data_IF_949639268750
#
_entry.id   IF_949639268750
#
_cell.length_a   1.000
_cell.length_b   1.000
_cell.length_c   1.000
_cell.angle_alpha   90.00
_cell.angle_beta   90.00
_cell.angle_gamma   90.00
#
_symmetry.space_group_name_H-M   'P 1'
#
loop_
_entity.id
_entity.type
_entity.pdbx_description
1 polymer ?
#
# COMPACT_ATOMS: atom_id res chain seq x y z
N UNK A 1 19.12 7.98 0.17
CA UNK A 1 18.08 7.24 -0.07
C UNK A 1 17.95 6.76 -1.52
N UNK A 2 18.20 5.40 -2.24
CA UNK A 2 18.41 5.43 -3.59
C UNK A 2 16.42 4.62 -4.27
N UNK A 3 16.37 4.83 -5.11
CA UNK A 3 15.46 4.51 -5.54
C UNK A 3 15.54 3.32 -6.87
N UNK A 4 14.89 2.09 -6.28
CA UNK A 4 15.31 0.66 -7.24
C UNK A 4 14.23 0.48 -8.50
N UNK A 5 14.83 1.12 -9.85
CA UNK A 5 13.76 0.68 -11.02
C UNK A 5 13.22 -0.42 -11.67
N UNK A 6 12.72 -0.93 -11.55
CA UNK A 6 12.56 -2.37 -11.82
C UNK A 6 11.69 -2.36 -12.87
N UNK A 7 12.36 -2.80 -14.38
CA UNK A 7 11.69 -2.63 -15.65
C UNK A 7 11.68 -4.39 -16.05
N UNK A 8 10.45 -4.83 -16.05
CA UNK A 8 9.98 -6.36 -16.85
C UNK A 8 10.33 -6.52 -17.77
N UNK A 9 10.33 -7.91 -18.24
CA UNK A 9 10.83 -8.07 -19.47
C UNK A 9 9.65 -8.07 -20.93
N UNK A 10 9.54 -7.27 -21.73
CA UNK A 10 8.42 -7.27 -22.72
C UNK A 10 8.93 -7.56 -23.86
N UNK A 11 8.19 -8.36 -24.51
CA UNK A 11 8.12 -9.08 -26.40
C UNK A 11 8.96 -10.09 -25.82
N UNK A 12 9.46 -10.36 -27.44
CA UNK A 12 10.11 -11.48 -27.15
C UNK A 12 9.14 -12.82 -27.89
N UNK A 13 9.65 -13.67 -28.75
CA UNK A 13 8.91 -14.29 -29.80
C UNK A 13 8.92 -16.17 -28.78
N UNK A 14 10.06 -16.18 -27.70
CA UNK A 14 10.57 -17.13 -27.14
C UNK A 14 9.40 -18.09 -26.20
N UNK A 15 8.80 -18.70 -26.21
CA UNK A 15 8.14 -19.50 -25.14
C UNK A 15 9.25 -19.69 -23.95
N UNK A 16 8.84 -19.54 -22.28
CA UNK A 16 9.10 -19.57 -21.40
C UNK A 16 8.76 -20.31 -20.62
N UNK A 17 9.23 -22.02 -20.30
CA UNK A 17 8.99 -23.12 -19.40
C UNK A 17 9.46 -23.24 -18.11
N UNK A 18 9.14 -23.13 -17.25
CA UNK A 18 10.35 -23.42 -16.09
C UNK A 18 9.46 -24.43 -14.66
N UNK A 19 9.90 -25.47 -14.47
CA UNK A 19 9.15 -26.39 -13.87
C UNK A 19 10.15 -26.95 -12.36
N UNK A 20 10.00 -26.47 -11.14
CA UNK A 20 11.09 -26.84 -10.15
C UNK A 20 10.13 -27.73 -9.24
N UNK A 21 10.73 -28.52 -8.89
CA UNK A 21 10.10 -29.62 -7.81
C UNK A 21 10.90 -29.73 -6.31
N UNK A 22 10.76 -29.43 -4.99
CA UNK A 22 11.65 -29.99 -4.04
C UNK A 22 10.74 -30.76 -3.14
N UNK A 23 11.20 -31.12 -1.71
CA UNK A 23 10.51 -31.70 -0.97
C UNK A 23 9.41 -30.88 -0.51
N UNK A 24 9.82 -29.24 -0.21
CA UNK A 24 8.47 -28.52 0.16
C UNK A 24 8.02 -27.86 -0.73
N UNK A 25 8.20 -27.62 -1.87
CA UNK A 25 7.55 -26.84 -3.01
C UNK A 25 7.44 -27.02 -4.33
N UNK A 26 6.58 -27.09 -5.08
CA UNK A 26 6.48 -27.15 -6.43
C UNK A 26 5.59 -26.00 -7.28
N UNK A 27 6.82 -25.83 -8.40
CA UNK A 27 6.44 -24.24 -9.24
C UNK A 27 6.20 -25.15 -10.38
N UNK A 28 5.25 -24.36 -10.79
CA UNK A 28 5.10 -24.01 -12.57
C UNK A 28 5.31 -22.63 -13.11
N UNK A 29 6.06 -22.05 -13.68
CA UNK A 29 5.78 -21.65 -14.81
C UNK A 29 5.88 -21.58 -16.06
N UNK A 30 4.79 -20.68 -16.75
CA UNK A 30 4.93 -20.70 -17.96
C UNK A 30 5.00 -19.61 -18.21
N UNK A 31 5.32 -18.51 -19.44
CA UNK A 31 5.48 -17.31 -19.83
C UNK A 31 5.52 -17.27 -21.59
N UNK A 32 5.26 -15.57 -22.00
CA UNK A 32 5.17 -16.06 -23.59
C UNK A 32 4.88 -14.33 -23.52
N UNK A 33 6.10 -13.88 -24.76
CA UNK A 33 6.07 -12.94 -25.01
C UNK A 33 5.83 -13.02 -26.58
N UNK A 34 5.12 -12.02 -27.45
CA UNK A 34 4.59 -11.58 -28.80
C UNK A 34 4.86 -10.13 -28.73
N UNK A 35 5.56 -10.19 -30.32
CA UNK A 35 6.00 -9.26 -30.88
C UNK A 35 5.25 -8.73 -32.70
N UNK A 36 4.44 -7.89 -32.65
CA UNK A 36 4.13 -7.52 -33.72
C UNK A 36 4.82 -6.32 -34.49
N UNK A 37 5.77 -6.52 -35.43
CA UNK A 37 6.95 -5.12 -35.61
C UNK A 37 5.84 -4.53 -36.26
N UNK A 38 5.27 -4.90 -37.34
CA UNK A 38 4.29 -3.75 -38.74
C UNK A 38 3.40 -3.18 -37.37
N UNK A 39 2.88 -3.17 -36.34
CA UNK A 39 1.60 -2.94 -35.58
C UNK A 39 2.26 -2.40 -33.99
N UNK A 40 3.87 -2.36 -34.09
CA UNK A 40 4.13 -1.83 -33.18
C UNK A 40 3.88 -2.24 -32.08
N UNK A 41 3.54 -3.52 -31.68
CA UNK A 41 2.91 -3.85 -30.29
C UNK A 41 3.54 -4.82 -29.78
N UNK A 42 4.15 -4.96 -28.66
CA UNK A 42 4.93 -5.78 -27.53
C UNK A 42 3.64 -6.52 -26.72
N UNK A 43 3.69 -7.65 -26.46
CA UNK A 43 3.59 -8.14 -25.69
C UNK A 43 3.91 -9.13 -25.02
N UNK A 44 3.55 -9.51 -23.65
CA UNK A 44 4.14 -10.96 -22.68
C UNK A 44 2.81 -11.10 -21.72
N UNK A 45 2.62 -12.43 -21.32
CA UNK A 45 1.89 -13.40 -20.56
C UNK A 45 2.30 -14.17 -19.63
N UNK A 46 2.15 -14.14 -18.70
CA UNK A 46 2.64 -15.26 -17.66
C UNK A 46 2.01 -15.86 -16.72
N UNK A 47 2.00 -16.96 -16.38
CA UNK A 47 1.24 -17.82 -15.12
C UNK A 47 2.53 -18.59 -14.75
N UNK A 48 2.51 -17.97 -13.13
CA UNK A 48 2.85 -19.42 -12.05
C UNK A 48 1.77 -19.80 -11.24
N UNK A 49 2.02 -20.88 -10.94
CA UNK A 49 1.71 -22.05 -9.74
C UNK A 49 2.96 -22.17 -8.96
N UNK A 50 1.97 -22.07 -7.84
CA UNK A 50 3.27 -22.64 -6.21
C UNK A 50 1.89 -23.30 -5.57
N UNK A 51 2.84 -24.66 -4.64
CA UNK A 51 2.39 -25.66 -4.02
C UNK A 51 3.24 -25.74 -3.13
N UNK A 52 3.03 -25.18 -2.00
CA UNK A 52 4.23 -25.39 -0.91
C UNK A 52 3.59 -25.87 0.14
N UNK A 53 4.46 -26.22 1.13
CA UNK A 53 3.87 -26.56 2.53
C UNK A 53 5.61 -26.54 3.41
N UNK A 54 5.13 -25.98 4.60
CA UNK A 54 5.95 -26.13 6.03
C UNK A 54 7.23 -26.92 5.76
N UNK A 55 6.55 -27.94 6.18
CA UNK A 55 6.61 -29.50 6.43
C UNK A 55 6.21 -30.32 4.99
N UNK A 56 6.59 -31.28 4.57
CA UNK A 56 6.54 -32.05 3.18
C UNK A 56 5.42 -33.23 4.40
N UNK A 57 5.57 -33.68 5.09
CA UNK A 57 5.28 -34.64 5.73
C UNK A 57 3.92 -34.15 6.44
N UNK A 58 3.85 -32.99 6.31
CA UNK A 58 2.38 -32.52 7.00
C UNK A 58 1.53 -32.55 6.01
N UNK A 59 0.00 -33.04 5.97
CA UNK A 59 -0.32 -33.03 4.64
C UNK A 59 -1.68 -32.21 5.09
N UNK A 60 -1.77 -31.29 6.36
CA UNK A 60 -2.39 -30.94 7.01
C UNK A 60 -2.30 -29.19 6.70
N UNK A 61 -1.31 -28.83 6.45
CA UNK A 61 -1.00 -27.53 6.37
C UNK A 61 -0.65 -27.48 4.87
N UNK A 62 -1.14 -26.09 3.83
CA UNK A 62 -0.64 -26.81 2.60
C UNK A 62 -0.96 -24.61 2.25
N UNK A 63 0.11 -24.04 1.49
CA UNK A 63 0.31 -22.94 1.21
C UNK A 63 0.19 -23.02 -0.77
N UNK A 64 -0.65 -21.97 -1.51
CA UNK A 64 -0.65 -22.34 -2.65
C UNK A 64 -1.13 -20.86 -3.15
N UNK A 65 -0.37 -20.91 -4.62
CA UNK A 65 0.11 -19.31 -4.96
C UNK A 65 -0.35 -19.42 -6.56
N UNK A 66 -1.14 -18.74 -6.76
CA UNK A 66 -1.56 -18.57 -8.89
C UNK A 66 -1.19 -17.15 -8.93
N UNK A 67 -0.45 -16.34 -9.75
CA UNK A 67 -0.06 -15.47 -10.26
C UNK A 67 -0.32 -15.64 -11.92
N UNK A 68 -1.11 -14.18 -12.46
CA UNK A 68 -1.31 -14.33 -13.61
C UNK A 68 -0.88 -12.40 -14.28
N UNK A 69 0.13 -12.51 -15.24
CA UNK A 69 0.48 -11.51 -15.78
C UNK A 69 0.30 -11.48 -17.46
N UNK A 70 -0.52 -9.71 -17.61
CA UNK A 70 -0.31 -9.92 -19.08
C UNK A 70 -0.30 -8.07 -19.11
N UNK A 71 0.80 -8.33 -20.26
CA UNK A 71 1.57 -7.01 -20.39
C UNK A 71 1.89 -6.58 -21.90
N UNK A 72 1.01 -5.43 -22.38
CA UNK A 72 0.95 -4.66 -23.65
C UNK A 72 2.23 -3.75 -23.71
N UNK A 73 2.83 -3.35 -24.68
CA UNK A 73 3.36 -1.63 -24.93
C UNK A 73 3.25 -1.82 -26.76
N UNK A 74 2.50 -0.46 -26.79
CA UNK A 74 2.43 -0.15 -28.21
C UNK A 74 3.18 1.17 -28.32
N UNK A 75 3.67 1.34 -29.39
CA UNK A 75 4.22 3.18 -29.88
C UNK A 75 3.98 3.53 -31.18
N UNK A 76 3.39 4.44 -31.39
CA UNK A 76 2.61 4.78 -32.64
C UNK A 76 2.96 6.27 -32.81
N UNK A 77 3.48 6.91 -34.25
CA UNK A 77 3.25 8.56 -34.34
C UNK A 77 1.79 8.91 -34.52
N UNK A 78 1.46 9.98 -34.21
CA UNK A 78 0.66 11.07 -34.42
C UNK A 78 1.01 12.50 -34.61
N UNK A 79 1.44 12.94 -36.01
CA UNK A 79 1.82 13.87 -35.88
C UNK A 79 2.90 13.87 -36.14
N UNK A 80 3.85 15.29 -35.57
CA UNK A 80 4.99 15.24 -34.84
C UNK A 80 5.40 14.70 -33.28
N UNK A 81 4.66 13.93 -32.73
CA UNK A 81 4.62 13.08 -31.38
C UNK A 81 4.48 11.43 -31.91
N UNK A 82 5.46 11.06 -30.80
CA UNK A 82 5.86 9.70 -31.02
C UNK A 82 4.39 9.59 -29.50
N UNK A 83 3.86 8.88 -29.33
CA UNK A 83 3.12 8.15 -28.63
C UNK A 83 3.33 6.58 -28.52
N UNK A 84 3.63 6.79 -26.54
CA UNK A 84 4.02 5.46 -26.41
C UNK A 84 2.94 4.96 -25.57
N UNK A 85 2.52 3.91 -25.19
CA UNK A 85 1.43 3.32 -24.52
C UNK A 85 1.74 2.03 -24.11
N UNK A 86 1.86 1.85 -22.65
CA UNK A 86 1.81 0.74 -21.83
C UNK A 86 1.15 0.07 -20.66
N UNK A 87 0.53 -0.88 -21.06
CA UNK A 87 -0.61 -1.32 -19.80
C UNK A 87 -0.19 -2.73 -19.05
N UNK A 88 -0.43 -3.15 -17.75
CA UNK A 88 -0.07 -3.97 -17.16
C UNK A 88 -1.40 -4.44 -16.56
N UNK A 89 -1.85 -5.84 -16.28
CA UNK A 89 -3.12 -6.07 -15.75
C UNK A 89 -2.28 -7.84 -14.66
N UNK A 90 -2.24 -7.28 -13.55
CA UNK A 90 -1.63 -8.29 -12.63
C UNK A 90 -2.91 -9.12 -11.81
N UNK A 91 -2.93 -10.60 -11.90
CA UNK A 91 -3.45 -11.01 -10.72
C UNK A 91 -2.61 -12.25 -9.92
N UNK A 92 -2.80 -12.08 -8.23
CA UNK A 92 -1.93 -12.68 -7.52
C UNK A 92 -3.01 -13.32 -6.55
N UNK A 93 -3.57 -14.76 -6.71
CA UNK A 93 -4.12 -15.29 -5.80
C UNK A 93 -3.39 -16.31 -4.67
N UNK A 94 -3.57 -16.10 -3.49
CA UNK A 94 -2.85 -16.58 -2.38
C UNK A 94 -4.09 -17.71 -1.41
N UNK A 95 -3.49 -18.64 -1.53
CA UNK A 95 -4.84 -19.56 -0.56
C UNK A 95 -3.68 -20.64 0.59
N UNK A 96 -3.76 -20.06 1.76
CA UNK A 96 -3.54 -20.61 3.17
C UNK A 96 -4.29 -21.70 3.46
N UNK A 97 -3.99 -22.70 3.89
CA UNK A 97 -4.81 -23.62 4.99
C UNK A 97 -4.09 -24.63 6.17
N UNK A 98 -4.47 -24.31 6.90
CA UNK A 98 -4.09 -25.24 8.36
C UNK A 98 -5.68 -25.87 8.53
N UNK A 99 -5.68 -27.44 8.21
CA UNK A 99 -7.13 -28.42 9.03
C UNK A 99 -6.56 -28.84 10.34
N UNK A 100 -7.46 -28.74 10.57
CA UNK A 100 -7.49 -30.05 11.78
C UNK A 100 -6.85 -31.27 12.06
N UNK A 101 -6.15 -31.23 12.84
CA UNK A 101 -5.26 -32.31 13.23
C UNK A 101 -6.25 -33.21 14.33
N UNK A 102 -6.75 -34.37 13.86
CA UNK A 102 -7.47 -35.68 14.45
C UNK A 102 -6.21 -36.15 15.76
N UNK A 103 -5.09 -36.42 15.43
CA UNK A 103 -4.13 -36.82 16.11
C UNK A 103 -4.08 -36.23 17.62
N UNK A 104 -3.65 -34.88 17.05
CA UNK A 104 -3.56 -33.63 18.06
C UNK A 104 -4.18 -32.68 18.67
N UNK A 105 -5.32 -32.68 17.80
CA UNK A 105 -6.53 -32.03 18.37
C UNK A 105 -7.74 -32.63 18.64
N UNK A 106 -7.87 -33.70 19.18
CA UNK A 106 -9.06 -34.70 19.76
C UNK A 106 -10.17 -33.67 20.39
N UNK A 107 -9.95 -32.66 20.85
CA UNK A 107 -11.11 -32.13 21.73
C UNK A 107 -10.83 -30.71 20.93
N UNK A 108 -10.11 -30.07 19.80
CA UNK A 108 -9.53 -28.75 19.82
C UNK A 108 -9.71 -28.70 18.17
N UNK A 109 -10.77 -28.02 17.56
CA UNK A 109 -11.04 -27.31 16.60
C UNK A 109 -10.46 -26.11 15.75
N UNK A 110 -8.72 -26.58 16.01
CA UNK A 110 -7.61 -25.42 15.49
C UNK A 110 -7.91 -25.71 14.25
N UNK A 111 -7.79 -24.01 13.37
CA UNK A 111 -8.10 -24.38 11.91
C UNK A 111 -7.77 -23.01 11.19
N UNK A 112 -6.84 -23.03 10.36
CA UNK A 112 -6.66 -21.59 9.10
C UNK A 112 -7.02 -21.48 8.00
N UNK A 113 -8.07 -20.39 7.59
CA UNK A 113 -8.20 -21.18 6.35
C UNK A 113 -7.72 -19.04 5.56
N UNK A 114 -6.45 -18.64 4.77
CA UNK A 114 -6.98 -17.41 4.11
C UNK A 114 -6.84 -17.90 2.50
N UNK A 115 -7.43 -16.96 2.25
CA UNK A 115 -7.71 -16.30 0.63
C UNK A 115 -7.20 -14.91 0.55
N UNK A 116 -6.38 -14.61 -0.48
CA UNK A 116 -6.28 -13.47 -0.52
C UNK A 116 -6.67 -13.23 -1.89
N UNK A 117 -7.03 -12.78 -2.92
CA UNK A 117 -7.21 -12.42 -4.26
C UNK A 117 -6.85 -10.61 -4.83
N UNK A 118 -5.98 -10.47 -5.73
CA UNK A 118 -5.50 -9.21 -5.53
C UNK A 118 -5.53 -9.14 -7.07
N UNK A 119 -5.96 -7.93 -7.54
CA UNK A 119 -6.16 -7.74 -9.19
C UNK A 119 -5.39 -5.96 -9.06
N UNK A 120 -4.10 -6.32 -9.71
CA UNK A 120 -4.28 -4.36 -10.19
C UNK A 120 -3.96 -4.23 -12.12
N UNK A 121 -4.10 -2.43 -12.08
CA UNK A 121 -3.99 -3.02 -13.24
C UNK A 121 -3.55 -1.47 -13.32
N UNK A 122 -2.52 -1.34 -14.42
CA UNK A 122 -1.94 -0.19 -14.54
C UNK A 122 -1.63 0.22 -15.97
N UNK A 123 -1.76 1.62 -16.14
CA UNK A 123 -1.45 2.20 -17.41
C UNK A 123 -1.00 2.99 -17.36
N UNK A 124 0.09 3.42 -18.27
CA UNK A 124 1.04 4.47 -19.13
C UNK A 124 0.81 5.41 -20.48
N UNK A 125 0.67 6.37 -20.57
CA UNK A 125 0.61 7.10 -21.68
C UNK A 125 1.26 8.31 -22.13
N UNK A 126 2.73 7.94 -22.96
CA UNK A 126 3.39 9.07 -22.92
C UNK A 126 3.15 9.82 -24.26
N UNK A 127 2.94 10.99 -24.76
CA UNK A 127 3.08 11.73 -26.06
C UNK A 127 4.16 12.71 -26.02
N UNK A 128 5.71 12.23 -26.41
CA UNK A 128 6.64 12.91 -26.68
C UNK A 128 7.02 13.64 -28.04
N UNK A 129 7.19 14.98 -27.93
CA UNK A 129 7.63 15.62 -29.46
C UNK A 129 8.73 14.91 -29.77
N UNK A 130 8.52 15.19 -31.12
CA UNK A 130 9.83 14.68 -31.90
C UNK A 130 10.99 16.14 -32.20
N UNK A 131 10.51 16.88 -31.68
CA UNK A 131 11.16 18.14 -32.23
C UNK A 131 11.53 18.53 -30.78
N UNK A 132 12.99 18.45 -30.49
CA UNK A 132 13.81 18.62 -29.33
C UNK A 132 14.13 19.83 -28.89
N UNK A 133 14.04 20.81 -29.66
CA UNK A 133 13.57 22.34 -29.46
C UNK A 133 12.06 22.79 -29.24
N UNK A 134 11.61 22.03 -29.21
CA UNK A 134 10.05 22.85 -29.12
C UNK A 134 9.89 22.80 -27.60
N UNK A 135 8.86 23.41 -27.20
CA UNK A 135 8.49 24.41 -25.74
C UNK A 135 7.57 23.37 -24.67
N UNK A 136 6.73 22.77 -25.48
CA UNK A 136 6.17 21.35 -25.31
C UNK A 136 7.11 19.91 -25.96
N UNK A 137 7.72 19.33 -24.36
CA UNK A 137 8.27 18.48 -24.93
C UNK A 137 7.43 16.70 -24.81
N UNK A 138 6.83 16.77 -23.72
CA UNK A 138 5.80 15.41 -23.34
C UNK A 138 4.92 15.63 -22.31
N UNK A 139 3.55 15.22 -22.60
CA UNK A 139 2.61 15.17 -21.96
C UNK A 139 2.18 13.43 -21.45
N UNK A 140 2.57 13.18 -20.50
CA UNK A 140 2.43 11.74 -18.96
C UNK A 140 1.14 11.19 -18.45
N UNK A 141 0.23 10.47 -18.82
CA UNK A 141 -0.75 10.39 -18.30
C UNK A 141 -0.18 8.71 -17.15
N UNK A 142 -0.45 8.67 -16.14
CA UNK A 142 -0.16 7.49 -15.53
C UNK A 142 -1.61 7.36 -14.34
N UNK A 143 -1.96 5.87 -14.46
CA UNK A 143 -3.23 5.68 -13.61
C UNK A 143 -2.86 3.87 -13.49
N UNK A 144 -3.28 3.99 -12.10
CA UNK A 144 -3.72 2.48 -11.64
C UNK A 144 -4.73 2.62 -10.82
N UNK A 145 -5.07 0.98 -10.66
CA UNK A 145 -6.25 0.61 -9.89
C UNK A 145 -5.86 -0.65 -9.37
N UNK A 146 -6.28 -0.74 -8.31
CA UNK A 146 -5.98 -2.23 -6.99
C UNK A 146 -7.66 -2.65 -6.78
N UNK A 147 -7.20 -4.09 -6.84
CA UNK A 147 -8.20 -4.00 -5.54
C UNK A 147 -8.17 -5.87 -5.22
N UNK A 148 -8.46 -5.75 -3.81
CA UNK A 148 -8.29 -7.18 -3.13
C UNK A 148 -9.27 -7.34 -2.43
N UNK A 149 -9.27 -8.61 -2.84
CA UNK A 149 -10.36 -9.60 -1.69
C UNK A 149 -10.16 -10.63 -0.97
N UNK A 150 -9.88 -9.79 0.47
CA UNK A 150 -8.93 -10.84 1.09
C UNK A 150 -10.07 -11.29 2.61
N UNK A 151 -9.86 -12.72 2.31
CA UNK A 151 -10.90 -13.73 3.74
C UNK A 151 -10.01 -14.25 4.60
N UNK A 152 -10.15 -14.31 5.40
CA UNK A 152 -9.57 -14.65 6.96
C UNK A 152 -10.21 -15.63 7.34
N UNK A 153 -10.63 -16.95 8.19
CA UNK A 153 -11.55 -18.14 9.02
C UNK A 153 -10.18 -18.49 9.66
N UNK A 154 -10.36 -18.40 10.83
CA UNK A 154 -9.56 -19.05 12.25
C UNK A 154 -10.52 -19.06 12.90
N UNK A 155 -9.95 -20.43 13.75
CA UNK A 155 -10.99 -21.08 14.78
C UNK A 155 -9.90 -21.86 15.67
N UNK A 156 -9.78 -21.61 16.98
CA UNK A 156 -9.26 -21.88 17.68
C UNK A 156 -9.75 -22.25 19.14
N UNK A 157 -9.27 -23.55 19.10
CA UNK A 157 -9.25 -23.99 20.88
C UNK A 157 -8.47 -23.29 22.20
N UNK A 158 -9.62 -22.65 23.11
CA UNK A 158 -8.87 -22.25 24.38
C UNK A 158 -9.35 -22.63 25.80
N UNK A 159 -8.07 -22.52 26.18
CA UNK A 159 -8.38 -23.64 28.03
C UNK A 159 -7.84 -22.05 28.82
N UNK A 160 -8.99 -21.96 29.57
CA UNK A 160 -8.32 -21.08 30.40
C UNK A 160 -7.93 -21.20 31.80
N UNK A 161 -7.17 -20.59 32.40
CA UNK A 161 -6.19 -21.67 33.70
C UNK A 161 -6.83 -21.04 35.05
N UNK A 162 -7.67 -19.88 34.50
CA UNK A 162 -9.04 -19.21 35.90
C UNK A 162 -10.23 -18.76 35.32
N UNK A 163 -11.16 -18.05 35.97
CA UNK A 163 -12.30 -17.92 35.53
C UNK A 163 -11.86 -16.51 35.23
N UNK A 164 -12.38 -16.02 34.10
CA UNK A 164 -11.94 -14.37 32.81
C UNK A 164 -13.37 -13.83 33.07
N UNK A 165 -13.69 -12.31 33.23
CA UNK A 165 -14.33 -11.79 33.11
C UNK A 165 -14.81 -10.97 31.93
N UNK A 166 -15.53 -11.06 31.27
CA UNK A 166 -15.58 -10.25 29.76
C UNK A 166 -17.14 -9.85 29.65
N UNK A 167 -17.52 -8.76 28.99
CA UNK A 167 -18.31 -7.60 28.93
C UNK A 167 -19.50 -7.98 27.96
N UNK A 168 -20.54 -8.31 28.80
CA UNK A 168 -22.03 -8.63 27.91
C UNK A 168 -22.90 -7.53 26.93
N UNK A 169 -22.08 -5.68 26.91
CA UNK A 169 -22.65 -4.85 26.43
C UNK A 169 -21.43 -4.37 25.59
N UNK A 170 -21.78 -3.74 24.30
CA UNK A 170 -21.12 -2.61 23.99
C UNK A 170 -21.54 -1.65 24.00
N UNK A 171 -22.37 -1.28 24.72
CA UNK A 171 -22.75 0.10 25.14
C UNK A 171 -22.17 0.58 26.51
N UNK A 172 -21.89 1.98 26.69
CA UNK A 172 -21.25 2.77 27.49
C UNK A 172 -22.75 2.24 29.00
N UNK A 173 -21.96 2.34 30.22
CA UNK A 173 -22.89 2.29 31.17
C UNK A 173 -22.42 0.95 32.00
N UNK A 174 -23.14 1.13 33.21
CA UNK A 174 -22.85 -0.24 33.55
C UNK A 174 -23.88 -1.38 33.54
N UNK A 175 -23.39 -2.82 33.58
CA UNK A 175 -23.83 -3.81 33.12
C UNK A 175 -23.06 -5.02 33.86
N UNK A 176 -24.42 -6.07 33.83
CA UNK A 176 -23.51 -7.64 34.33
C UNK A 176 -22.41 -7.70 32.90
N UNK A 177 -21.31 -8.19 33.84
CA UNK A 177 -21.12 -9.20 32.59
C UNK A 177 -20.93 -10.57 33.07
N UNK A 178 -20.14 -11.40 32.19
CA UNK A 178 -20.19 -12.57 31.78
C UNK A 178 -18.99 -13.45 32.43
N UNK A 179 -18.40 -14.32 33.24
CA UNK A 179 -17.31 -15.25 32.83
C UNK A 179 -17.36 -16.39 31.72
N UNK A 180 -16.14 -15.87 31.22
CA UNK A 180 -16.03 -16.64 29.85
C UNK A 180 -15.72 -18.25 30.25
N UNK A 181 -16.31 -19.19 29.35
CA UNK A 181 -16.14 -21.06 29.74
C UNK A 181 -14.70 -21.11 29.88
N UNK A 182 -14.21 -22.02 30.46
CA UNK A 182 -12.97 -22.43 31.17
C UNK A 182 -12.40 -22.70 29.49
N UNK A 183 -13.73 -23.29 28.61
CA UNK A 183 -13.08 -24.42 27.74
C UNK A 183 -14.08 -23.59 26.21
N UNK A 184 -13.56 -23.53 25.22
CA UNK A 184 -14.41 -22.86 24.42
C UNK A 184 -13.71 -22.71 23.05
N UNK A 185 -14.30 -22.76 21.86
CA UNK A 185 -14.00 -22.42 20.52
C UNK A 185 -13.97 -21.04 20.05
N UNK A 186 -13.40 -20.54 19.72
CA UNK A 186 -13.47 -18.70 19.45
C UNK A 186 -13.41 -19.09 17.68
N UNK A 187 -13.84 -18.16 17.17
CA UNK A 187 -13.86 -18.35 15.93
C UNK A 187 -13.51 -16.76 15.49
N UNK A 188 -12.81 -16.40 14.81
CA UNK A 188 -12.66 -14.63 13.77
C UNK A 188 -12.45 -15.09 12.27
N UNK A 189 -13.79 -13.96 11.47
CA UNK A 189 -13.54 -13.96 10.46
C UNK A 189 -13.30 -12.83 9.73
N UNK A 190 -12.19 -12.17 8.76
CA UNK A 190 -11.76 -11.19 8.44
C UNK A 190 -12.50 -11.17 7.03
N UNK A 191 -13.34 -10.05 6.48
CA UNK A 191 -13.63 -9.99 5.46
C UNK A 191 -13.27 -8.72 5.06
N UNK A 192 -11.77 -8.41 4.23
CA UNK A 192 -10.77 -7.18 4.00
C UNK A 192 -11.22 -7.11 2.69
N UNK A 193 -11.53 -5.82 1.90
CA UNK A 193 -11.84 -5.58 0.50
C UNK A 193 -11.10 -4.41 -0.11
N UNK A 194 -9.93 -4.14 0.55
CA UNK A 194 -9.10 -2.80 -0.13
C UNK A 194 -8.94 -2.60 -1.35
N UNK A 195 -9.89 -1.27 -2.00
CA UNK A 195 -9.22 -0.57 -3.03
C UNK A 195 -8.49 0.59 -3.51
N UNK A 196 -8.09 0.37 -4.11
CA UNK A 196 -7.29 1.92 -4.51
C UNK A 196 -7.02 2.27 -6.13
N UNK A 197 -7.17 3.50 -6.52
CA UNK A 197 -7.14 4.25 -7.54
C UNK A 197 -6.27 5.44 -7.10
N UNK A 198 -4.75 5.33 -8.23
CA UNK A 198 -4.13 6.88 -8.29
C UNK A 198 -4.30 6.78 -10.21
N UNK A 199 -3.88 8.49 -10.23
CA UNK A 199 -4.31 8.88 -11.20
C UNK A 199 -3.14 9.72 -11.07
N UNK A 200 -2.10 10.15 -12.43
CA UNK A 200 -1.39 11.81 -12.61
C UNK A 200 -1.40 11.68 -14.03
N UNK A 201 -1.22 13.34 -14.31
CA UNK A 201 -1.27 13.76 -14.59
C UNK A 201 0.21 14.66 -15.00
N UNK A 202 1.00 14.79 -15.97
CA UNK A 202 2.24 15.74 -16.14
C UNK A 202 2.55 15.90 -17.28
N UNK A 203 2.93 17.14 -17.81
CA UNK A 203 3.58 17.81 -18.22
C UNK A 203 4.82 18.34 -18.43
N UNK A 204 5.67 18.29 -19.46
CA UNK A 204 7.13 18.43 -19.65
C UNK A 204 7.48 19.59 -20.34
N UNK A 205 7.87 20.62 -20.21
CA UNK A 205 7.87 21.76 -21.12
C UNK A 205 9.65 22.62 -20.69
N UNK A 206 9.93 22.68 -22.19
CA UNK A 206 11.47 23.18 -22.39
C UNK A 206 11.29 24.47 -22.84
N UNK A 207 12.35 25.57 -22.23
CA UNK A 207 12.18 26.98 -22.13
C UNK A 207 13.86 27.36 -22.83
N UNK A 208 14.14 28.05 -23.19
CA UNK A 208 15.30 28.72 -23.54
C UNK A 208 15.27 30.04 -23.07
N UNK A 209 15.74 30.88 -22.13
CA UNK A 209 15.89 31.84 -21.52
C UNK A 209 17.33 32.19 -21.78
N UNK A 210 17.84 33.19 -22.11
CA UNK A 210 18.95 33.68 -22.80
C UNK A 210 19.81 32.63 -23.08
N UNK A 211 20.81 31.71 -22.27
CA UNK A 211 21.88 31.22 -22.14
C UNK A 211 21.48 29.60 -21.84
N UNK A 212 20.35 29.67 -20.66
CA UNK A 212 19.96 28.63 -20.08
C UNK A 212 18.97 27.87 -20.51
N UNK A 213 18.86 26.44 -20.82
CA UNK A 213 18.04 25.15 -21.21
C UNK A 213 17.20 25.38 -19.40
N UNK A 214 16.13 25.71 -19.48
CA UNK A 214 15.21 24.75 -18.90
C UNK A 214 14.15 23.97 -18.54
N UNK A 215 13.93 23.53 -18.08
CA UNK A 215 13.37 22.14 -17.95
C UNK A 215 12.08 22.20 -17.15
N UNK A 216 10.61 22.81 -17.49
CA UNK A 216 9.47 22.87 -16.57
C UNK A 216 8.80 21.46 -16.51
N UNK A 217 8.28 21.30 -15.61
CA UNK A 217 7.59 20.16 -14.89
C UNK A 217 6.53 20.43 -14.61
N UNK A 218 5.08 20.23 -14.45
CA UNK A 218 4.23 20.49 -13.90
C UNK A 218 2.90 19.15 -13.85
N UNK A 219 2.60 19.40 -13.26
CA UNK A 219 1.45 18.40 -12.79
C UNK A 219 0.65 18.34 -11.79
N UNK A 220 -0.34 17.25 -11.84
CA UNK A 220 -1.26 16.75 -10.30
C UNK A 220 -1.22 15.35 -10.38
N UNK A 221 -1.33 14.77 -9.42
CA UNK A 221 -2.07 13.42 -8.47
C UNK A 221 -3.22 13.67 -8.10
N UNK A 222 -3.43 12.51 -8.23
CA UNK A 222 -4.55 12.09 -7.02
C UNK A 222 -4.88 10.46 -6.94
N UNK A 223 -5.02 10.23 -5.52
CA UNK A 223 -5.20 9.01 -4.61
C UNK A 223 -6.16 9.06 -4.21
N UNK A 224 -6.56 7.52 -4.41
CA UNK A 224 -7.95 7.40 -3.78
C UNK A 224 -8.20 5.83 -2.87
N UNK A 225 -8.06 6.07 -1.47
CA UNK A 225 -8.07 4.04 -0.81
C UNK A 225 -9.59 4.27 -0.10
N UNK A 226 -10.08 2.86 0.13
CA UNK A 226 -11.52 2.95 0.51
C UNK A 226 -11.65 1.10 0.99
N UNK A 227 -11.55 1.06 1.89
CA UNK A 227 -12.10 -0.82 2.11
C UNK A 227 -13.59 -1.26 2.06
N UNK A 228 -14.16 -1.96 1.57
CA UNK A 228 -15.42 -2.21 0.92
C UNK A 228 -15.81 -3.59 1.73
N UNK A 229 -14.49 -4.16 3.27
CA UNK A 229 -14.83 -5.49 3.85
C UNK A 229 -15.57 -5.01 4.79
N UNK A 230 -16.17 -6.40 5.39
CA UNK A 230 -17.27 -6.07 6.95
C UNK A 230 -15.81 -6.25 7.89
N UNK A 231 -14.97 -6.19 7.84
CA UNK A 231 -13.73 -6.21 8.70
C UNK A 231 -13.40 -7.24 9.72
N UNK A 232 -13.74 -7.14 11.10
CA UNK A 232 -13.39 -8.30 11.52
C UNK A 232 -14.78 -8.41 12.82
N UNK A 233 -14.87 -9.99 12.19
CA UNK A 233 -16.40 -10.84 12.83
C UNK A 233 -16.20 -11.84 13.88
N UNK A 234 -16.40 -11.11 14.97
CA UNK A 234 -15.95 -12.46 16.50
C UNK A 234 -17.38 -11.97 17.09
N UNK A 235 -17.16 -13.38 18.04
CA UNK A 235 -18.18 -13.66 19.01
C UNK A 235 -17.01 -12.75 20.52
N UNK A 236 -17.49 -11.50 20.78
CA UNK A 236 -16.70 -11.04 22.14
C UNK A 236 -16.70 -11.89 23.26
N UNK A 237 -17.93 -12.66 23.20
CA UNK A 237 -17.59 -13.92 24.38
C UNK A 237 -16.63 -15.44 24.07
N UNK A 238 -16.31 -15.58 23.03
CA UNK A 238 -15.87 -16.34 22.44
C UNK A 238 -14.24 -16.21 21.74
N UNK A 239 -13.47 -15.07 21.82
CA UNK A 239 -12.85 -14.58 21.31
C UNK A 239 -11.82 -16.17 20.76
N UNK A 240 -10.88 -15.32 19.55
CA UNK A 240 -9.60 -16.90 19.25
C UNK A 240 -8.75 -16.07 20.19
N UNK A 241 -8.50 -14.93 20.50
CA UNK A 241 -7.40 -14.27 21.59
C UNK A 241 -8.30 -13.84 22.45
N UNK A 242 -8.32 -14.05 23.72
CA UNK A 242 -8.82 -13.47 24.95
C UNK A 242 -7.98 -12.56 25.41
N UNK A 243 -6.94 -12.33 25.33
CA UNK A 243 -5.65 -11.21 25.93
C UNK A 243 -6.19 -10.14 25.47
N UNK A 244 -6.94 -9.84 23.94
CA UNK A 244 -7.16 -8.73 23.62
C UNK A 244 -9.08 -8.62 23.51
N UNK A 245 -9.59 -8.37 24.54
CA UNK A 245 -10.98 -8.10 24.55
C UNK A 245 -11.59 -7.06 24.76
N UNK A 246 -10.39 -6.06 25.11
CA UNK A 246 -10.58 -4.17 24.53
C UNK A 246 -10.98 -3.87 23.16
N UNK A 247 -11.32 -4.74 22.50
CA UNK A 247 -11.33 -4.66 20.68
C UNK A 247 -12.36 -5.14 20.44
N UNK A 248 -13.84 -4.34 19.88
CA UNK A 248 -14.52 -5.22 19.53
C UNK A 248 -14.80 -5.16 17.58
N UNK A 249 -15.20 -5.86 17.18
CA UNK A 249 -15.64 -6.25 16.14
C UNK A 249 -15.98 -4.31 14.90
N UNK A 250 -15.33 -4.11 13.83
CA UNK A 250 -15.85 -3.37 13.63
C UNK A 250 -15.49 -3.34 12.05
N UNK A 251 -17.09 -2.67 11.45
CA UNK A 251 -16.54 -2.60 10.15
C UNK A 251 -15.55 -1.79 8.91
N UNK A 252 -14.68 -2.31 7.97
CA UNK A 252 -14.25 -1.64 7.66
C UNK A 252 -15.02 -0.40 6.55
N UNK A 253 -15.85 -0.75 5.78
CA UNK A 253 -17.30 -0.34 5.38
C UNK A 253 -17.37 0.86 5.84
N UNK A 254 -17.26 1.45 6.57
CA UNK A 254 -17.94 2.63 8.01
C UNK A 254 -16.71 3.23 7.69
N UNK A 255 -15.47 3.30 7.01
CA UNK A 255 -14.17 4.48 7.28
C UNK A 255 -14.51 5.02 5.76
N UNK A 256 -14.89 6.23 5.82
CA UNK A 256 -14.90 6.82 4.25
C UNK A 256 -13.96 6.67 3.80
N UNK A 257 -14.09 7.27 1.88
CA UNK A 257 -12.81 6.69 1.65
C UNK A 257 -11.71 8.23 1.40
N UNK A 258 -10.28 7.72 1.84
CA UNK A 258 -9.74 8.97 1.79
C UNK A 258 -9.42 9.10 0.14
N UNK A 259 -9.32 10.60 0.08
CA UNK A 259 -8.76 11.43 -1.52
C UNK A 259 -7.24 11.91 -1.00
N UNK A 260 -6.33 12.07 -1.78
CA UNK A 260 -5.33 12.36 -1.89
C UNK A 260 -5.35 13.38 -3.37
N UNK A 261 -5.03 14.78 -2.59
CA UNK A 261 -4.95 15.42 -4.33
C UNK A 261 -3.63 16.18 -4.03
N UNK A 262 -3.08 16.44 -5.15
CA UNK A 262 -1.42 17.30 -5.16
C UNK A 262 -1.29 17.92 -6.38
N UNK A 263 -0.72 19.04 -6.55
CA UNK A 263 -0.34 19.88 -7.40
C UNK A 263 0.95 19.72 -7.58
N UNK A 264 1.78 20.19 -8.41
CA UNK A 264 3.60 20.17 -8.32
C UNK A 264 4.03 20.87 -9.43
N UNK A 265 4.82 21.88 -9.60
CA UNK A 265 5.73 22.47 -10.35
C UNK A 265 6.73 22.38 -10.01
N UNK A 266 8.27 21.84 -10.82
CA UNK A 266 9.34 22.35 -10.47
C UNK A 266 10.28 22.00 -12.30
N UNK A 267 11.46 23.18 -11.72
CA UNK A 267 11.52 23.71 -12.85
C UNK A 267 13.45 23.00 -12.75
N UNK A 268 13.97 22.73 -13.93
CA UNK A 268 15.79 21.95 -13.53
C UNK A 268 16.07 23.11 -14.88
N UNK A 269 17.41 23.75 -14.08
CA UNK A 269 17.98 24.60 -15.17
C UNK A 269 19.87 24.69 -15.07
N UNK A 270 20.23 24.61 -15.78
CA UNK A 270 22.03 24.72 -16.08
C UNK A 270 22.24 26.03 -16.47
N UNK A 271 23.12 26.84 -15.38
CA UNK A 271 23.74 27.91 -15.46
C UNK A 271 25.21 27.78 -15.87
N UNK A 272 26.15 28.01 -16.75
CA UNK A 272 27.26 27.96 -17.06
C UNK A 272 27.50 29.34 -16.56
N UNK A 273 28.66 29.10 -15.86
CA UNK A 273 29.15 29.96 -14.97
C UNK A 273 31.09 30.00 -15.20
N UNK A 274 31.56 30.90 -15.99
CA UNK A 274 32.72 30.62 -16.54
C UNK A 274 33.13 29.13 -17.44
N UNK A 275 33.90 28.28 -16.60
CA UNK A 275 34.71 27.48 -16.76
C UNK A 275 33.67 25.99 -15.94
N UNK A 276 32.86 26.64 -15.08
CA UNK A 276 31.63 25.92 -13.89
C UNK A 276 30.79 25.58 -14.68
N UNK A 277 29.83 24.91 -14.02
CA UNK A 277 27.87 24.20 -14.58
C UNK A 277 27.52 24.49 -13.02
N UNK A 278 26.55 25.25 -13.13
CA UNK A 278 25.66 24.98 -11.89
C UNK A 278 24.04 24.47 -11.86
N UNK A 279 24.05 23.35 -11.57
CA UNK A 279 22.65 22.60 -11.87
C UNK A 279 21.62 23.03 -11.16
N UNK A 280 20.53 23.39 -11.12
CA UNK A 280 19.43 23.91 -9.73
C UNK A 280 18.30 23.44 -10.50
N UNK A 281 17.79 22.49 -9.02
CA UNK A 281 16.19 22.00 -9.55
C UNK A 281 15.29 22.68 -8.03
N UNK A 282 14.54 23.78 -8.56
CA UNK A 282 14.03 24.11 -7.53
C UNK A 282 11.91 23.73 -8.23
N UNK A 283 11.56 23.54 -6.79
CA UNK A 283 10.18 22.80 -7.12
C UNK A 283 9.43 23.20 -6.11
N UNK A 284 7.67 23.34 -5.53
CA UNK A 284 6.84 23.01 -4.75
C UNK A 284 5.85 21.69 -5.38
N UNK A 285 5.20 21.37 -4.03
CA UNK A 285 3.91 20.25 -4.29
C UNK A 285 3.01 21.39 -3.39
N UNK A 286 2.04 21.34 -3.79
CA UNK A 286 0.59 21.64 -3.15
C UNK A 286 -0.46 20.09 -2.57
N UNK A 287 0.12 20.18 -1.56
CA UNK A 287 -1.41 18.74 -1.26
C UNK A 287 -2.41 18.90 -0.40
N UNK A 288 -3.41 18.72 -0.22
CA UNK A 288 -4.94 18.54 0.25
C UNK A 288 -5.41 16.77 0.33
N UNK A 289 -5.40 17.00 1.65
CA UNK A 289 -6.98 15.86 1.83
C UNK A 289 -8.30 16.14 1.34
N UNK A 290 -8.71 15.54 0.81
CA UNK A 290 -10.15 15.93 0.34
C UNK A 290 -11.40 15.11 0.95
N UNK A 291 -12.47 15.33 0.80
CA UNK A 291 -13.79 14.80 1.38
C UNK A 291 -13.48 14.17 2.95
N UNK A 292 -12.92 15.49 3.35
CA UNK A 292 -13.00 15.37 5.14
C UNK A 292 -14.40 16.28 5.97
N UNK A 293 -14.73 15.68 7.10
CA UNK A 293 -15.70 16.54 7.42
C UNK A 293 -15.39 17.76 7.64
N UNK A 294 -15.83 19.23 7.81
CA UNK A 294 -15.70 20.28 8.21
C UNK A 294 -15.24 20.72 9.47
N UNK A 295 -15.26 19.89 10.07
CA UNK A 295 -14.76 19.55 11.84
C UNK A 295 -13.23 19.39 11.78
N UNK A 296 -12.93 18.94 11.10
CA UNK A 296 -11.00 18.61 10.45
C UNK A 296 -10.54 19.58 10.54
N UNK A 297 -9.57 20.31 11.21
CA UNK A 297 -8.59 21.15 10.51
C UNK A 297 -7.59 21.02 9.40
N UNK A 298 -7.87 19.93 8.60
CA UNK A 298 -7.38 19.55 7.58
C UNK A 298 -8.22 20.09 5.88
N UNK A 299 -9.15 19.91 6.48
CA UNK A 299 -10.55 20.40 6.08
C UNK A 299 -10.37 21.71 4.64
N UNK A 300 -10.20 20.89 3.20
CA UNK A 300 -9.87 22.20 2.19
C UNK A 300 -8.76 22.96 2.44
N UNK A 301 -7.70 22.19 3.33
CA UNK A 301 -6.27 22.90 3.54
C UNK A 301 -5.02 22.40 2.63
N UNK A 302 -4.52 23.48 1.81
CA UNK A 302 -3.38 22.66 1.09
C UNK A 302 -2.43 22.75 1.81
N UNK A 303 -1.42 22.17 1.76
CA UNK A 303 -0.21 22.23 1.86
C UNK A 303 1.23 22.22 1.13
N UNK A 304 2.31 23.18 1.38
CA UNK A 304 2.87 23.56 0.07
C UNK A 304 4.36 23.18 1.21
N UNK A 305 4.87 22.37 0.15
CA UNK A 305 6.48 21.54 0.55
C UNK A 305 7.62 22.46 -0.90
N UNK A 306 7.85 23.42 -0.52
CA UNK A 306 8.92 24.05 -1.49
C UNK A 306 10.23 23.09 -1.07
N UNK A 307 11.13 22.69 -2.40
CA UNK A 307 12.83 22.24 -2.63
C UNK A 307 12.87 23.14 -3.44
N UNK A 308 14.60 22.90 -3.02
CA UNK A 308 15.63 23.21 -4.01
C UNK A 308 16.86 22.83 -4.15
N UNK A 309 17.18 22.22 -4.71
CA UNK A 309 18.17 21.46 -4.98
C UNK A 309 19.24 22.02 -6.00
N UNK A 310 20.67 22.29 -5.56
CA UNK A 310 21.62 22.84 -6.31
C UNK A 310 23.06 21.67 -6.45
N UNK A 311 23.66 22.06 -7.57
CA UNK A 311 24.60 21.30 -7.82
C UNK A 311 25.95 22.10 -8.72
N UNK A 312 27.04 22.13 -7.65
CA UNK A 312 28.16 22.79 -9.21
C UNK A 312 28.96 21.69 -8.67
N UNK A 313 29.61 21.96 -10.45
CA UNK A 313 30.36 20.96 -10.82
C UNK A 313 30.98 21.73 -11.76
N UNK A 314 32.95 21.37 -11.03
CA UNK A 314 33.83 22.37 -11.65
C UNK A 314 34.68 21.49 -12.82
N UNK A 315 35.04 22.48 -13.29
CA UNK A 315 35.79 22.09 -14.41
C UNK A 315 37.01 20.89 -14.17
N UNK A 316 37.19 19.80 -14.94
CA UNK A 316 37.94 18.89 -14.90
C UNK A 316 39.10 19.06 -15.15
N UNK A 317 40.05 18.66 -14.61
CA UNK A 317 41.45 18.20 -14.57
C UNK A 317 42.64 17.49 -15.07
N UNK A 318 43.60 16.81 -15.26
CA UNK A 318 44.41 16.07 -15.79
C UNK A 318 45.36 15.92 -14.54
N UNK A 319 45.44 14.43 -14.00
CA UNK A 319 46.78 14.03 -13.01
C UNK A 319 47.05 13.20 -13.75
N UNK A 320 48.39 13.53 -14.83
CA UNK A 320 48.91 12.62 -15.72
C UNK A 320 47.88 12.14 -16.95
N UNK A 321 47.13 10.59 -17.41
CA UNK A 321 46.56 10.18 -18.27
C UNK A 321 45.37 10.50 -17.88
N UNK A 322 44.68 10.10 -16.45
CA UNK A 322 43.62 10.29 -15.81
C UNK A 322 43.24 11.50 -15.42
N UNK A 323 41.77 11.33 -16.20
CA UNK A 323 40.64 12.51 -15.47
C UNK A 323 39.90 12.46 -14.22
N UNK A 324 40.08 13.64 -13.78
CA UNK A 324 39.22 13.98 -12.57
C UNK A 324 38.02 15.20 -12.70
N UNK A 325 36.91 14.41 -12.09
CA UNK A 325 36.03 15.78 -11.97
C UNK A 325 35.86 15.74 -10.69
N UNK A 326 35.31 16.73 -10.18
CA UNK A 326 34.37 16.71 -8.66
C UNK A 326 33.49 17.56 -8.69
N UNK A 327 32.54 17.60 -7.79
CA UNK A 327 31.37 18.73 -7.48
C UNK A 327 30.60 18.13 -6.07
N UNK A 328 30.16 19.57 -5.79
CA UNK A 328 29.97 20.17 -4.72
C UNK A 328 27.97 20.08 -4.73
N UNK A 329 27.10 19.39 -4.53
CA UNK A 329 25.72 19.06 -4.34
C UNK A 329 24.94 19.79 -2.64
N UNK A 330 24.09 19.85 -2.73
CA UNK A 330 23.24 20.18 -1.72
C UNK A 330 21.76 20.23 -2.13
N UNK A 331 20.52 20.22 -0.78
CA UNK A 331 19.46 20.47 -1.07
C UNK A 331 19.00 20.89 -0.05
N UNK A 332 17.64 21.53 0.07
CA UNK A 332 16.88 22.06 0.80
C UNK A 332 15.61 21.62 0.30
N UNK A 333 14.39 21.32 1.95
CA UNK A 333 13.47 21.40 1.16
C UNK A 333 12.02 21.26 2.67
N UNK A 334 10.87 21.16 2.36
CA UNK A 334 9.97 20.78 3.13
C UNK A 334 9.18 19.58 3.25
N UNK A 335 8.69 18.74 3.53
CA UNK A 335 8.20 17.55 3.29
C UNK A 335 6.78 17.29 3.97
N UNK A 336 5.36 17.70 3.70
CA UNK A 336 4.28 17.15 4.87
C UNK A 336 4.21 16.00 4.56
N UNK A 337 3.81 15.24 5.34
CA UNK A 337 2.87 13.59 5.47
C UNK A 337 1.60 13.96 6.01
N UNK A 338 0.33 13.61 5.19
CA UNK A 338 -0.90 13.75 5.73
C UNK A 338 -1.10 12.47 6.52
N UNK A 339 -1.98 12.62 7.59
CA UNK A 339 -2.52 11.68 8.45
C UNK A 339 -3.18 10.39 7.70
N UNK A 340 -2.81 9.15 7.59
CA UNK A 340 -3.66 8.31 7.13
C UNK A 340 -4.83 7.85 7.98
N UNK A 341 -6.00 7.13 7.13
CA UNK A 341 -7.02 6.59 7.46
C UNK A 341 -7.35 6.55 8.30
N UNK A 342 -6.18 5.73 9.40
CA UNK A 342 -6.56 5.09 10.58
C UNK A 342 -6.32 5.88 12.14
N UNK A 343 -5.64 6.84 11.69
CA UNK A 343 -5.49 7.93 12.45
C UNK A 343 -6.58 9.10 12.34
N UNK A 344 -7.14 9.09 10.57
CA UNK A 344 -8.45 10.09 11.15
C UNK A 344 -9.56 9.78 11.51
N UNK A 345 -10.25 8.01 11.30
CA UNK A 345 -10.71 7.42 11.96
C UNK A 345 -10.61 6.04 12.56
N UNK A 346 -9.94 6.76 13.92
CA UNK A 346 -9.56 5.36 14.68
C UNK A 346 -10.56 4.66 15.45
N UNK A 347 -10.22 3.45 15.56
CA UNK A 347 -11.80 2.23 16.27
C UNK A 347 -11.65 2.97 17.76
N UNK A 348 -13.15 2.99 17.90
CA UNK A 348 -13.71 3.59 19.42
C UNK A 348 -12.23 2.16 20.68
N UNK A 349 -12.51 2.75 21.56
CA UNK A 349 -11.77 2.49 22.96
C UNK A 349 -12.88 2.04 23.56
N UNK A 350 -12.92 1.02 23.76
CA UNK A 350 -13.57 0.25 25.00
C UNK A 350 -12.41 -0.03 26.58
N UNK A 351 -13.19 0.45 27.92
CA UNK A 351 -12.57 0.22 29.05
C UNK A 351 -13.37 -0.11 29.84
N UNK A 352 -13.33 -1.77 30.11
CA UNK A 352 -14.16 -1.95 30.52
C UNK A 352 -13.21 -2.37 32.07
N UNK A 353 -13.99 -2.02 33.33
CA UNK A 353 -13.91 -1.79 34.24
C UNK A 353 -14.85 -2.80 34.80
N UNK A 354 -14.04 -3.72 35.77
CA UNK A 354 -14.99 -4.95 36.45
C UNK A 354 -15.22 -3.91 38.04
N UNK A 355 -16.46 -3.63 38.46
CA UNK A 355 -16.79 -3.26 39.85
C UNK A 355 -17.06 -4.40 41.09
N UNK A 356 -17.55 -5.41 40.55
CA UNK A 356 -17.83 -6.61 41.43
C UNK A 356 -17.04 -7.69 40.39
N UNK A 357 -16.03 -8.82 41.13
CA UNK A 357 -16.11 -10.14 41.20
C UNK A 357 -16.19 -11.20 41.91
N UNK A 358 -17.48 -11.90 41.77
CA UNK A 358 -17.45 -12.83 42.82
C UNK A 358 -17.56 -14.25 41.62
N UNK A 359 -16.70 -14.85 41.19
CA UNK A 359 -16.47 -16.41 40.86
C UNK A 359 -17.19 -17.79 41.73
N UNK A 360 -17.88 -18.26 41.59
CA UNK A 360 -18.66 -19.63 42.21
C UNK A 360 -19.21 -20.87 41.62
N UNK A 361 -18.70 -21.74 41.93
CA UNK A 361 -18.31 -22.92 41.12
C UNK A 361 -19.86 -23.06 40.34
N UNK A 362 -21.02 -22.80 41.47
CA UNK A 362 -22.37 -22.75 41.06
C UNK A 362 -22.71 -21.67 39.95
N UNK A 363 -23.00 -21.51 38.91
CA UNK A 363 -22.94 -20.37 38.13
C UNK A 363 -24.40 -19.25 38.64
N UNK A 364 -25.26 -20.34 39.50
CA UNK A 364 -26.62 -19.08 40.44
C UNK A 364 -25.59 -18.27 41.13
N UNK A 365 -24.68 -18.25 42.25
CA UNK A 365 -24.30 -17.94 42.68
C UNK A 365 -23.07 -16.79 42.34
N UNK A 366 -22.86 -16.49 41.10
CA UNK A 366 -21.82 -15.84 40.52
C UNK A 366 -22.35 -14.31 40.47
N UNK A 367 -21.77 -13.72 40.79
CA UNK A 367 -21.99 -12.04 40.63
C UNK A 367 -20.90 -11.14 40.06
N UNK A 368 -20.99 -10.70 38.62
CA UNK A 368 -20.05 -9.82 38.06
C UNK A 368 -20.72 -8.47 37.35
N UNK A 369 -20.14 -7.19 37.93
CA UNK A 369 -20.86 -6.43 37.48
C UNK A 369 -19.45 -5.40 36.91
N UNK A 370 -19.65 -4.59 35.75
CA UNK A 370 -18.88 -4.36 34.67
C UNK A 370 -19.28 -2.16 34.76
N UNK A 371 -18.37 -1.90 33.92
CA UNK A 371 -18.78 -0.64 33.48
C UNK A 371 -17.80 -0.40 32.02
N UNK A 372 -18.71 0.19 31.24
CA UNK A 372 -18.08 0.26 30.13
C UNK A 372 -18.08 1.51 29.57
N UNK A 373 -16.44 2.43 29.47
CA UNK A 373 -16.48 3.74 29.03
C UNK A 373 -15.93 3.53 27.46
N UNK A 374 -16.88 3.75 26.61
CA UNK A 374 -16.40 4.28 25.04
C UNK A 374 -15.33 5.20 25.07
N UNK A 375 -14.52 5.68 24.80
CA UNK A 375 -13.67 6.84 24.06
C UNK A 375 -13.65 6.79 22.60
N UNK A 376 -13.77 7.72 22.40
CA UNK A 376 -14.10 8.24 20.87
C UNK A 376 -12.52 9.05 20.83
N UNK A 377 -11.47 8.56 19.77
CA UNK A 377 -10.24 8.97 19.80
C UNK A 377 -10.01 10.09 18.77
N UNK A 378 -10.91 10.39 18.34
CA UNK A 378 -11.33 11.23 16.74
C UNK A 378 -10.23 12.20 17.36
N UNK A 379 -9.52 12.76 16.28
CA UNK A 379 -8.84 13.83 16.61
C UNK A 379 -9.16 14.94 16.02
N UNK A 380 -9.99 15.89 15.51
CA UNK A 380 -10.04 17.04 14.58
C UNK A 380 -8.98 17.91 14.24
N UNK A 381 -8.16 18.28 15.81
CA UNK A 381 -7.00 19.23 15.25
C UNK A 381 -5.55 18.43 14.90
N UNK A 382 -5.90 17.56 13.97
CA UNK A 382 -4.69 16.84 13.04
C UNK A 382 -4.07 17.52 11.76
N UNK A 383 -3.23 17.48 12.11
CA UNK A 383 -2.18 18.32 10.98
C UNK A 383 -1.18 17.49 10.46
N UNK A 384 -0.92 17.89 8.76
CA UNK A 384 0.11 17.34 8.59
C UNK A 384 1.38 17.13 9.25
N UNK A 385 1.76 16.23 9.12
CA UNK A 385 3.51 16.26 9.93
C UNK A 385 4.22 16.58 9.04
N UNK A 386 5.17 17.68 9.18
CA UNK A 386 5.98 18.95 8.44
C UNK A 386 7.35 18.63 8.72
N UNK A 387 8.34 18.11 7.94
CA UNK A 387 9.93 17.80 8.36
C UNK A 387 10.69 19.24 7.21
N UNK A 388 11.28 19.82 7.91
CA UNK A 388 12.29 20.25 6.98
C UNK A 388 13.69 19.23 7.07
N UNK A 389 13.88 19.09 5.53
CA UNK A 389 15.35 19.02 5.43
C UNK A 389 16.56 19.08 4.30
N UNK A 390 17.99 19.22 4.56
CA UNK A 390 18.75 19.74 4.43
C UNK A 390 19.80 18.34 4.10
N UNK A 391 20.64 18.54 3.13
CA UNK A 391 21.71 17.67 2.81
C UNK A 391 22.91 18.17 2.04
N UNK A 392 24.31 17.67 2.44
CA UNK A 392 25.09 18.51 1.66
C UNK A 392 25.74 17.21 0.77
N UNK A 393 26.53 17.14 0.04
CA UNK A 393 27.25 15.58 -0.70
C UNK A 393 28.33 16.72 -1.61
#
# INVERSE_FOLDING_TARGET
>A
SGIVKIKRKMGGNHFNARFKADESSKLVYLGKGFEFPKRQIKTNSDIDWLDAKADPRDNLENYKRLTFSLRLEKTWKTGPYNVFYSTHADYNGSFNTEKIDPDINRHKEDSYKSRINRLSWINNIEWQSENQTAFFNSLSFNSSVSFSKDKVDEVRYNSLSRAMAAPNSNEAGEHDGVFLPFQFVGTQKVDNRPFGAYVRLTGNFRLFIAKTRQELKIGTDWQMDKNFGEGQLYDPLRPVNYTSISTRPRPYNDIPAGHDLSFFAEDYFTLPVSTHTLEIQAGVRASSLLNLPKAYKLHNKFYFDPRVNMKWLFPAFFIGDQKLSYEIGGGIGWHSMMPSLTQLYPNLLYEDIIQLNYYHNNPAYRRLQMITYIIDRTNPDLSAARNFKWEIR
#
